data_IF_118131740788
#
_entry.id   IF_118131740788
#
_cell.length_a   1.000
_cell.length_b   1.000
_cell.length_c   1.000
_cell.angle_alpha   90.00
_cell.angle_beta   90.00
_cell.angle_gamma   90.00
#
_symmetry.space_group_name_H-M   'P 1'
#
loop_
_entity.id
_entity.type
_entity.pdbx_description
1 polymer ?
#
# COMPACT_ATOMS: atom_id res chain seq x y z
N UNK A 1 -15.94 -3.72 -11.80
CA UNK A 1 -14.83 -2.21 -11.08
C UNK A 1 -13.18 -2.17 -11.41
N UNK A 2 -12.75 -1.69 -12.53
CA UNK A 2 -11.15 -1.46 -12.66
C UNK A 2 -10.18 -1.09 -11.18
N UNK A 3 -9.50 -1.91 -10.55
CA UNK A 3 -8.45 -1.76 -9.67
C UNK A 3 -7.86 -0.36 -10.28
N UNK A 4 -7.94 0.73 -9.47
CA UNK A 4 -6.79 1.63 -9.64
C UNK A 4 -5.36 1.32 -8.95
N UNK A 5 -4.42 1.19 -10.05
CA UNK A 5 -3.48 0.98 -9.93
C UNK A 5 -1.99 2.39 -10.41
N UNK A 6 -0.87 2.29 -9.32
CA UNK A 6 0.49 3.05 -9.68
C UNK A 6 1.83 2.13 -9.79
N UNK A 7 2.55 2.07 -10.20
CA UNK A 7 3.83 1.65 -10.32
C UNK A 7 4.77 2.77 -10.18
N UNK A 8 5.66 2.53 -9.39
CA UNK A 8 6.90 3.68 -8.93
C UNK A 8 8.06 2.77 -9.01
N UNK A 9 8.91 3.45 -10.34
CA UNK A 9 10.46 3.01 -9.70
C UNK A 9 11.20 3.89 -9.32
N UNK A 10 12.13 3.36 -8.35
CA UNK A 10 13.07 4.28 -8.08
C UNK A 10 14.26 3.54 -7.50
N UNK A 11 15.80 4.28 -7.51
CA UNK A 11 17.13 3.69 -7.59
C UNK A 11 17.40 3.16 -6.48
N UNK A 12 18.72 2.66 -5.77
CA UNK A 12 18.84 2.00 -4.80
C UNK A 12 19.29 3.20 -3.84
N UNK A 13 18.90 4.54 -3.72
CA UNK A 13 18.99 5.15 -2.49
C UNK A 13 17.15 5.91 -2.63
N UNK A 14 16.59 5.56 -3.40
CA UNK A 14 15.14 6.08 -3.13
C UNK A 14 14.11 7.18 -3.59
N UNK A 15 14.78 7.00 -5.05
CA UNK A 15 14.75 8.71 -5.81
C UNK A 15 13.91 7.73 -6.99
N UNK A 16 12.66 8.62 -7.13
CA UNK A 16 11.12 8.14 -7.72
C UNK A 16 11.79 8.72 -9.74
N UNK A 17 12.42 7.61 -10.40
CA UNK A 17 12.95 7.54 -11.45
C UNK A 17 11.63 7.44 -13.05
N UNK A 18 10.64 6.64 -12.45
CA UNK A 18 9.44 6.91 -13.37
C UNK A 18 8.15 6.44 -12.61
N UNK A 19 6.81 6.83 -13.23
CA UNK A 19 5.73 6.83 -12.36
C UNK A 19 4.51 6.40 -13.51
N UNK A 20 3.87 4.93 -13.50
CA UNK A 20 3.18 4.14 -14.40
C UNK A 20 1.64 4.05 -13.69
N UNK A 21 0.58 4.64 -14.05
CA UNK A 21 -0.63 4.46 -13.89
C UNK A 21 -1.34 5.96 -13.62
N UNK A 22 -2.52 5.67 -13.04
CA UNK A 22 -3.62 6.88 -13.30
C UNK A 22 -3.97 7.15 -11.46
N UNK A 23 -3.57 6.39 -10.71
CA UNK A 23 -3.85 6.37 -9.16
C UNK A 23 -3.20 8.44 -8.66
N UNK A 24 -1.88 8.29 -8.93
CA UNK A 24 -1.27 9.87 -8.67
C UNK A 24 -0.94 10.52 -10.11
N UNK A 25 -0.67 11.75 -9.64
CA UNK A 25 -0.37 12.69 -10.85
C UNK A 25 1.23 12.57 -10.52
N UNK A 26 1.78 12.20 -11.93
CA UNK A 26 3.24 12.13 -11.92
C UNK A 26 4.05 13.39 -11.34
N UNK A 27 3.83 14.67 -11.27
CA UNK A 27 4.02 15.84 -10.87
C UNK A 27 4.09 15.34 -9.33
N UNK A 28 3.66 14.75 -8.53
CA UNK A 28 3.49 14.47 -7.23
C UNK A 28 4.25 13.52 -6.46
N UNK A 29 5.23 13.01 -7.28
CA UNK A 29 5.49 11.52 -7.35
C UNK A 29 7.36 11.79 -7.94
N UNK A 30 7.35 12.19 -9.19
CA UNK A 30 8.72 12.02 -9.80
C UNK A 30 10.06 12.97 -9.43
N UNK A 31 11.00 12.61 -9.16
CA UNK A 31 12.03 13.30 -8.61
C UNK A 31 11.95 13.50 -7.70
N UNK A 32 11.21 12.65 -6.39
CA UNK A 32 11.32 13.17 -5.12
C UNK A 32 11.48 11.40 -4.93
N UNK A 33 12.10 11.24 -3.65
CA UNK A 33 12.44 10.34 -2.97
C UNK A 33 11.52 9.79 -2.12
N UNK A 34 11.44 8.35 -2.12
CA UNK A 34 9.85 7.17 -1.68
C UNK A 34 10.25 7.51 -0.45
N UNK A 35 11.06 7.44 0.63
CA UNK A 35 11.06 7.53 1.48
C UNK A 35 10.62 8.93 2.43
N UNK A 36 10.62 9.70 1.95
CA UNK A 36 9.74 11.21 1.83
C UNK A 36 8.48 11.08 1.71
N UNK A 37 8.15 10.58 0.57
CA UNK A 37 6.52 10.41 0.38
C UNK A 37 5.66 9.42 1.24
N UNK A 38 6.17 8.12 1.80
CA UNK A 38 5.80 7.22 2.41
C UNK A 38 7.09 6.89 3.63
N UNK A 39 6.43 7.59 4.76
CA UNK A 39 7.61 7.06 6.22
C UNK A 39 7.58 6.30 6.84
N UNK A 40 6.63 4.90 6.04
CA UNK A 40 6.55 3.77 6.35
C UNK A 40 7.63 2.63 5.83
N UNK A 41 8.47 3.00 4.71
CA UNK A 41 9.06 2.60 3.59
C UNK A 41 10.61 3.08 4.75
N UNK A 42 10.72 3.94 5.11
CA UNK A 42 11.55 4.61 5.25
C UNK A 42 12.55 3.40 6.52
N UNK A 43 11.66 2.62 7.47
CA UNK A 43 11.93 1.92 8.56
C UNK A 43 11.80 0.83 7.64
N UNK A 44 12.02 0.10 6.35
CA UNK A 44 11.95 -1.03 5.76
C UNK A 44 12.69 -0.78 4.51
N UNK A 45 13.52 0.42 4.38
CA UNK A 45 14.28 0.80 2.87
C UNK A 45 15.15 0.03 2.55
N UNK A 46 16.06 -0.56 3.83
CA UNK A 46 17.49 -1.09 3.56
C UNK A 46 16.93 -2.66 3.38
N UNK A 47 15.89 -3.22 3.74
CA UNK A 47 15.29 -4.75 3.49
C UNK A 47 14.84 -4.51 1.70
N UNK A 48 14.29 -3.61 1.34
CA UNK A 48 13.84 -2.95 -0.30
C UNK A 48 14.83 -3.20 -1.11
N UNK A 49 15.68 -2.56 -0.58
CA UNK A 49 17.13 -2.59 -1.74
C UNK A 49 17.65 -3.70 -1.88
N UNK A 50 17.97 -4.07 -0.67
CA UNK A 50 18.87 -5.68 -0.29
C UNK A 50 18.10 -6.54 -0.80
N UNK A 51 17.11 -6.94 -1.12
CA UNK A 51 16.44 -7.89 -2.16
C UNK A 51 16.73 -8.34 -3.86
N UNK A 52 16.77 -9.67 -3.94
CA UNK A 52 17.18 -10.20 -4.59
C UNK A 52 16.22 -10.26 -5.81
N UNK A 53 16.51 -10.48 -7.37
CA UNK A 53 15.65 -10.33 -8.39
C UNK A 53 14.09 -11.72 -7.56
N UNK A 54 14.92 -12.95 -7.33
CA UNK A 54 13.65 -13.60 -7.42
C UNK A 54 13.31 -14.23 -6.11
N UNK A 55 13.16 -12.85 -5.10
CA UNK A 55 12.49 -12.95 -4.04
C UNK A 55 11.34 -12.30 -4.30
N UNK A 56 10.06 -13.58 -3.59
CA UNK A 56 9.16 -12.80 -3.55
C UNK A 56 8.43 -11.90 -2.64
N UNK A 57 7.64 -11.04 -3.72
CA UNK A 57 7.50 -9.87 -3.60
C UNK A 57 7.31 -9.42 -1.78
N UNK A 58 7.46 -8.09 -1.80
CA UNK A 58 7.32 -7.81 0.17
C UNK A 58 5.66 -7.08 -0.16
N UNK A 59 4.90 -7.26 0.79
CA UNK A 59 3.47 -6.99 0.38
C UNK A 59 2.83 -6.58 2.12
N UNK A 60 2.58 -4.93 2.03
CA UNK A 60 1.79 -4.91 3.07
C UNK A 60 0.80 -4.33 2.82
N UNK A 61 -0.36 -4.82 3.26
CA UNK A 61 -1.82 -4.68 3.06
C UNK A 61 -2.42 -3.34 3.75
N UNK A 62 -3.70 -2.98 3.22
CA UNK A 62 -4.63 -2.41 4.09
C UNK A 62 -3.43 -0.80 4.36
N UNK A 63 -2.66 0.04 3.65
CA UNK A 63 -1.60 0.60 4.27
C UNK A 63 -2.45 2.16 4.05
N UNK A 64 -2.89 2.89 5.33
CA UNK A 64 -2.85 4.25 5.17
C UNK A 64 -1.27 5.50 5.59
N UNK A 65 -1.48 6.00 4.23
CA UNK A 65 -0.72 6.98 4.42
C UNK A 65 -1.10 8.43 4.32
N UNK A 66 0.05 9.14 5.12
CA UNK A 66 0.10 10.91 5.16
C UNK A 66 -0.04 11.57 3.98
N UNK A 67 0.30 10.39 3.02
CA UNK A 67 0.46 11.43 1.74
C UNK A 67 -0.70 11.41 1.16
N UNK A 68 -1.22 13.28 0.91
CA UNK A 68 -2.09 13.51 0.37
C UNK A 68 -2.62 13.48 -0.55
N UNK A 69 -2.16 12.61 -1.93
CA UNK A 69 -2.87 12.72 -3.28
C UNK A 69 -3.55 10.74 -2.87
N UNK A 70 -2.83 10.48 -1.73
CA UNK A 70 -3.47 8.81 -1.49
C UNK A 70 -4.06 8.94 -0.18
N UNK A 71 -5.62 9.57 -0.28
CA UNK A 71 -6.32 9.41 1.45
C UNK A 71 -6.91 7.98 1.66
N UNK A 72 -6.73 7.43 0.93
CA UNK A 72 -7.75 5.96 0.90
C UNK A 72 -6.49 4.76 2.19
N UNK A 73 -6.77 3.36 1.81
CA UNK A 73 -6.69 2.23 2.26
C UNK A 73 -5.66 1.65 0.91
N UNK A 74 -4.76 1.29 1.30
CA UNK A 74 -3.87 0.72 0.04
C UNK A 74 -2.59 -0.20 -0.02
N UNK A 75 -2.96 -1.06 -0.94
CA UNK A 75 -1.85 -2.58 -0.84
C UNK A 75 -0.22 -2.05 -1.62
N UNK A 76 0.79 -1.85 -0.40
CA UNK A 76 1.87 -1.52 -0.97
C UNK A 76 2.92 -3.11 -1.17
N UNK A 77 2.93 -2.50 -2.50
CA UNK A 77 3.69 -4.07 -3.16
C UNK A 77 5.08 -3.77 -3.73
N UNK A 78 6.48 -4.34 -3.18
CA UNK A 78 7.87 -3.81 -2.99
C UNK A 78 8.16 -5.24 -4.07
N UNK A 79 9.07 -4.96 -5.35
CA UNK A 79 10.01 -5.76 -6.16
C UNK A 79 10.96 -5.49 -6.41
N UNK A 80 11.81 -6.24 -7.12
CA UNK A 80 12.56 -6.00 -8.14
C UNK A 80 12.35 -6.73 -9.34
N UNK A 81 12.60 -5.20 -10.46
CA UNK A 81 11.95 -5.64 -11.77
C UNK A 81 12.88 -5.31 -12.63
N UNK A 82 12.89 -6.47 -13.96
CA UNK A 82 14.42 -5.87 -14.90
C UNK A 82 13.56 -5.01 -15.99
N UNK A 83 14.19 -3.91 -15.77
CA UNK A 83 13.56 -2.79 -17.02
C UNK A 83 14.52 -2.21 -17.74
N UNK A 84 14.29 -2.71 -19.02
CA UNK A 84 14.88 -2.59 -20.28
C UNK A 84 15.22 -0.96 -20.82
N UNK A 85 16.37 -0.13 -20.62
CA UNK A 85 17.77 -1.22 -21.10
C UNK A 85 18.66 -0.95 -19.62
N UNK A 86 17.87 -0.22 -18.53
CA UNK A 86 18.27 0.46 -17.39
C UNK A 86 18.78 -0.67 -16.66
N UNK A 87 18.53 -2.20 -16.68
CA UNK A 87 18.51 -3.60 -16.19
C UNK A 87 17.76 -3.67 -14.73
N UNK A 88 18.44 -4.20 -13.51
CA UNK A 88 17.35 -4.29 -12.55
C UNK A 88 16.97 -3.07 -11.76
N UNK A 89 15.60 -2.88 -11.53
CA UNK A 89 15.08 -1.67 -10.70
C UNK A 89 14.22 -1.79 -9.32
N UNK A 90 14.28 -0.97 -8.35
CA UNK A 90 13.25 -1.29 -7.34
C UNK A 90 11.97 -0.96 -7.69
N UNK A 91 11.05 -1.33 -7.51
CA UNK A 91 9.68 -0.84 -7.78
C UNK A 91 8.29 -0.80 -6.79
N UNK A 92 7.58 -0.56 -6.81
CA UNK A 92 6.65 -0.12 -5.63
C UNK A 92 5.13 -0.08 -6.54
N UNK A 93 4.52 -0.91 -6.69
CA UNK A 93 3.10 -0.74 -7.19
C UNK A 93 2.16 -0.50 -5.94
N UNK A 94 1.09 0.19 -5.92
CA UNK A 94 0.26 0.80 -5.13
C UNK A 94 -1.23 0.16 -5.62
N UNK A 95 -1.98 -0.31 -4.63
CA UNK A 95 -3.17 -0.72 -5.67
C UNK A 95 -4.33 0.15 -4.64
N UNK A 96 -5.36 0.76 -5.06
CA UNK A 96 -6.25 1.16 -4.16
C UNK A 96 -7.25 -0.02 -3.75
N UNK A 97 -7.46 -0.11 -3.16
CA UNK A 97 -8.51 -1.24 -2.09
C UNK A 97 -9.14 -0.34 -1.06
N UNK A 98 -9.27 0.74 -1.43
CA UNK A 98 -10.08 1.50 -0.56
C UNK A 98 -12.00 1.17 -0.04
N UNK A 99 -12.31 1.12 -1.42
CA UNK A 99 -13.63 0.56 -1.10
C UNK A 99 -13.88 -0.86 -0.60
N UNK A 100 -12.82 -1.93 -0.75
CA UNK A 100 -12.83 -2.94 -0.44
C UNK A 100 -12.80 -3.50 0.77
N UNK A 101 -11.97 -2.53 1.68
CA UNK A 101 -11.49 -2.36 2.99
C UNK A 101 -12.74 -1.74 3.77
N UNK A 102 -12.87 -0.43 3.38
CA UNK A 102 -14.22 0.09 4.14
C UNK A 102 -15.83 -1.10 4.07
N UNK A 103 -15.74 -1.88 2.84
CA UNK A 103 -17.28 -2.72 3.01
C UNK A 103 -16.58 -4.11 4.07
N UNK A 104 -15.04 -4.40 4.17
CA UNK A 104 -14.53 -5.16 5.03
C UNK A 104 -14.93 -4.58 6.20
N UNK A 105 -14.72 -3.61 6.75
CA UNK A 105 -14.93 -2.90 7.81
C UNK A 105 -15.95 -3.08 8.36
N UNK A 106 -17.23 -2.24 7.74
CA UNK A 106 -18.68 -2.76 7.57
C UNK A 106 -19.06 -3.73 7.93
N UNK A 107 -19.11 -4.87 7.27
CA UNK A 107 -19.05 -6.10 7.56
C UNK A 107 -18.31 -6.62 8.88
N UNK A 108 -17.33 -6.25 9.54
CA UNK A 108 -16.55 -6.74 10.76
C UNK A 108 -17.74 -5.77 11.63
N UNK A 109 -17.71 -4.44 11.55
CA UNK A 109 -18.72 -3.62 12.57
C UNK A 109 -19.82 -4.65 12.94
N UNK A 110 -20.78 -4.78 11.79
CA UNK A 110 -22.07 -5.52 11.76
C UNK A 110 -22.09 -6.82 12.60
N UNK A 111 -21.01 -7.31 12.41
CA UNK A 111 -20.76 -8.64 13.12
C UNK A 111 -20.45 -8.51 14.58
N UNK A 112 -19.56 -7.44 14.90
CA UNK A 112 -19.07 -7.18 16.12
C UNK A 112 -20.93 -6.58 17.18
N UNK A 113 -20.96 -5.40 16.86
CA UNK A 113 -22.42 -5.05 17.32
C UNK A 113 -23.56 -6.28 17.71
N UNK A 114 -23.78 -7.54 16.50
CA UNK A 114 -24.52 -8.45 16.49
C UNK A 114 -23.95 -9.21 17.96
N UNK A 115 -22.98 -9.13 18.29
CA UNK A 115 -22.02 -9.75 19.31
C UNK A 115 -21.85 -9.44 20.42
N UNK A 116 -22.14 -8.12 20.67
CA UNK A 116 -22.39 -7.08 21.95
C UNK A 116 -23.96 -7.63 22.32
N UNK A 117 -24.89 -7.09 21.45
CA UNK A 117 -26.37 -7.24 21.27
C UNK A 117 -26.48 -8.63 22.10
N UNK A 118 -26.00 -9.31 22.15
CA UNK A 118 -26.02 -11.42 22.14
C UNK A 118 -25.82 -10.90 23.07
N UNK A 119 -24.37 -10.35 23.73
CA UNK A 119 -24.04 -10.36 24.92
C UNK A 119 -24.78 -9.98 26.43
N UNK A 120 -25.14 -8.31 25.72
CA UNK A 120 -25.81 -7.57 26.74
C UNK A 120 -27.56 -7.74 26.83
N UNK A 121 -27.93 -8.41 25.33
CA UNK A 121 -29.27 -9.18 25.89
C UNK A 121 -29.45 -10.35 26.36
N UNK A 122 -28.48 -10.82 26.89
CA UNK A 122 -29.17 -12.28 27.62
C UNK A 122 -30.17 -11.50 29.06
N UNK A 123 -30.78 -12.65 29.73
CA UNK A 123 -31.99 -12.43 30.76
C UNK A 123 -31.22 -12.10 32.04
N UNK A 124 -31.70 -11.28 32.41
CA UNK A 124 -31.24 -10.87 33.78
C UNK A 124 -30.20 -11.90 34.63
N UNK A 125 -28.95 -11.95 35.26
CA UNK A 125 -28.50 -12.34 36.20
C UNK A 125 -29.88 -12.35 37.31
N UNK A 126 -30.07 -13.67 37.71
CA UNK A 126 -30.70 -14.01 38.93
C UNK A 126 -29.61 -13.82 40.28
#
# INVERSE_FOLDING_TARGET
MMKKSIVLWFDDVGNITESIGALIARQHVEGKNIRHLFPCVDSIFEQIICRHFDDPPLVFERVSTTFKPLPGFYDFIFSKKEKSPVGLLNSLTINDLTEEYRAFQKILQRKNEALVQRTHGGPGRP
#
